data_IF_938862092126
#
_entry.id   IF_938862092126
#
_cell.length_a   1.000
_cell.length_b   1.000
_cell.length_c   1.000
_cell.angle_alpha   90.00
_cell.angle_beta   90.00
_cell.angle_gamma   90.00
#
_symmetry.space_group_name_H-M   'P 1'
#
loop_
_entity.id
_entity.type
_entity.pdbx_description
1 polymer ?
#
# COMPACT_ATOMS: atom_id res chain seq x y z
N UNK A 1 -66.94 46.89 -4.19
CA UNK A 1 -65.45 47.86 -4.30
C UNK A 1 -64.41 46.08 -4.07
N UNK A 2 -63.86 45.87 -5.00
CA UNK A 2 -62.84 44.78 -5.12
C UNK A 2 -61.64 44.91 -5.13
N UNK A 3 -61.04 44.71 -3.70
CA UNK A 3 -59.76 45.37 -3.16
C UNK A 3 -59.43 43.74 -3.84
N UNK A 4 -58.85 43.49 -4.71
CA UNK A 4 -57.83 42.40 -5.50
C UNK A 4 -56.78 43.44 -5.58
N UNK A 5 -55.92 43.78 -5.14
CA UNK A 5 -54.65 44.59 -5.06
C UNK A 5 -53.70 44.61 -4.63
N UNK A 6 -52.74 43.92 -4.88
CA UNK A 6 -51.36 43.97 -4.03
C UNK A 6 -50.46 42.85 -3.71
N UNK A 7 -50.83 41.84 -3.83
CA UNK A 7 -49.73 40.77 -3.39
C UNK A 7 -49.53 39.72 -5.18
N UNK A 8 -50.37 40.20 -5.77
CA UNK A 8 -49.82 39.88 -7.25
C UNK A 8 -48.76 40.20 -8.28
N UNK A 9 -48.06 41.69 -7.32
CA UNK A 9 -47.46 42.71 -7.94
C UNK A 9 -45.82 42.24 -7.41
N UNK A 10 -45.95 41.88 -6.21
CA UNK A 10 -44.73 41.51 -5.19
C UNK A 10 -44.27 40.61 -5.54
N UNK A 11 -45.05 39.16 -5.66
CA UNK A 11 -44.69 37.80 -5.78
C UNK A 11 -43.65 37.62 -7.21
N UNK A 12 -43.92 38.16 -8.38
CA UNK A 12 -42.65 38.33 -9.36
C UNK A 12 -41.49 38.32 -9.18
N UNK A 13 -41.65 39.33 -8.48
CA UNK A 13 -40.31 40.32 -8.36
C UNK A 13 -39.94 39.68 -7.36
N UNK A 14 -40.29 39.18 -6.05
CA UNK A 14 -39.67 38.42 -5.11
C UNK A 14 -39.23 37.34 -5.63
N UNK A 15 -39.98 36.38 -6.16
CA UNK A 15 -39.38 35.25 -7.33
C UNK A 15 -38.08 35.38 -7.93
N UNK A 16 -38.37 36.44 -8.40
CA UNK A 16 -36.67 36.68 -9.29
C UNK A 16 -35.20 36.83 -8.51
N UNK A 17 -35.65 37.73 -7.17
CA UNK A 17 -34.81 37.85 -6.35
C UNK A 17 -34.59 36.61 -5.35
N UNK A 18 -35.42 35.44 -5.18
CA UNK A 18 -35.00 34.39 -4.77
C UNK A 18 -34.44 33.38 -5.55
N UNK A 19 -34.70 33.40 -6.70
CA UNK A 19 -34.23 32.76 -8.19
C UNK A 19 -32.60 32.93 -8.02
N UNK A 20 -32.62 34.34 -8.46
CA UNK A 20 -30.87 34.93 -8.42
C UNK A 20 -30.16 34.21 -7.10
N UNK A 21 -31.14 34.78 -5.60
CA UNK A 21 -30.19 34.16 -4.72
C UNK A 21 -29.47 32.83 -4.64
N UNK A 22 -30.89 31.88 -5.26
CA UNK A 22 -30.59 30.33 -5.47
C UNK A 22 -29.58 30.15 -6.07
N UNK A 23 -29.14 30.74 -7.45
CA UNK A 23 -28.40 30.70 -8.99
C UNK A 23 -27.30 30.90 -8.05
N UNK A 24 -26.77 31.70 -7.29
CA UNK A 24 -25.46 32.42 -6.66
C UNK A 24 -24.77 31.53 -5.55
N UNK A 25 -26.00 30.89 -4.48
CA UNK A 25 -24.98 29.61 -3.57
C UNK A 25 -25.08 28.40 -4.15
N UNK A 26 -26.12 28.21 -5.37
CA UNK A 26 -25.40 26.84 -6.63
C UNK A 26 -23.96 26.87 -6.82
N UNK A 27 -23.67 28.36 -7.39
CA UNK A 27 -22.61 28.14 -8.00
C UNK A 27 -21.79 28.70 -7.20
N UNK A 28 -21.34 29.56 -5.87
CA UNK A 28 -20.58 29.39 -5.23
C UNK A 28 -20.64 27.71 -4.34
N UNK A 29 -21.19 27.04 -4.21
CA UNK A 29 -21.11 25.56 -3.72
C UNK A 29 -20.27 24.84 -4.80
N UNK A 30 -20.69 25.37 -6.14
CA UNK A 30 -19.63 23.83 -7.48
C UNK A 30 -18.41 24.86 -7.35
N UNK A 31 -18.36 26.17 -7.02
CA UNK A 31 -16.80 27.02 -7.12
C UNK A 31 -16.26 25.93 -5.91
N UNK A 32 -16.64 26.31 -4.67
CA UNK A 32 -16.11 25.21 -3.96
C UNK A 32 -15.82 23.74 -3.59
N UNK A 33 -16.72 23.03 -4.16
CA UNK A 33 -16.54 21.72 -4.95
C UNK A 33 -15.44 21.71 -5.58
N UNK A 34 -15.44 22.43 -6.86
CA UNK A 34 -14.26 22.34 -7.51
C UNK A 34 -13.22 22.79 -7.24
N UNK A 35 -12.97 23.85 -6.53
CA UNK A 35 -12.03 24.21 -5.89
C UNK A 35 -11.33 23.45 -4.59
N UNK A 36 -12.26 22.64 -3.98
CA UNK A 36 -11.48 21.39 -3.05
C UNK A 36 -11.30 20.16 -3.70
N UNK A 37 -11.81 19.68 -4.97
CA UNK A 37 -11.62 18.16 -5.62
C UNK A 37 -10.20 19.03 -6.73
N UNK A 38 -10.21 20.48 -6.59
CA UNK A 38 -8.15 21.10 -7.46
C UNK A 38 -7.57 20.86 -6.46
N UNK A 39 -7.46 21.60 -5.13
CA UNK A 39 -6.76 21.39 -4.38
C UNK A 39 -6.42 20.60 -3.16
N UNK A 40 -7.35 19.41 -3.07
CA UNK A 40 -7.65 18.24 -2.60
C UNK A 40 -6.41 17.38 -3.11
N UNK A 41 -6.15 18.09 -4.79
CA UNK A 41 -4.88 16.86 -5.56
C UNK A 41 -3.12 17.89 -5.08
N UNK A 42 -3.26 18.79 -4.79
CA UNK A 42 -2.33 19.99 -4.36
C UNK A 42 -2.43 20.81 -3.63
N UNK A 43 -2.36 20.09 -2.12
CA UNK A 43 -2.94 21.12 -0.91
C UNK A 43 -1.03 21.01 -0.50
N UNK A 44 -0.26 22.27 -1.04
CA UNK A 44 0.80 22.41 -0.76
C UNK A 44 0.74 24.18 -1.01
N UNK A 45 -0.13 25.59 -0.31
CA UNK A 45 0.78 26.66 0.02
C UNK A 45 1.12 26.52 1.30
N UNK A 46 1.98 26.18 1.95
CA UNK A 46 2.84 26.03 2.68
C UNK A 46 3.86 27.36 2.28
N UNK A 47 3.79 28.53 2.63
CA UNK A 47 4.80 29.70 2.67
C UNK A 47 6.28 29.01 2.81
N UNK A 48 7.05 29.38 1.56
CA UNK A 48 8.94 28.45 1.65
C UNK A 48 9.44 29.01 2.84
N UNK A 49 9.73 27.98 3.61
CA UNK A 49 11.02 27.71 4.01
C UNK A 49 11.64 26.89 2.98
N UNK A 50 12.72 27.12 2.74
CA UNK A 50 13.43 26.25 2.17
C UNK A 50 14.18 24.91 3.06
N UNK A 51 13.23 24.05 3.08
CA UNK A 51 13.36 22.74 3.77
C UNK A 51 14.19 21.93 2.23
N UNK A 52 15.43 21.98 2.42
CA UNK A 52 16.14 20.85 1.71
C UNK A 52 15.19 19.98 1.37
N UNK A 53 15.46 19.34 -0.13
CA UNK A 53 14.60 18.72 -1.21
C UNK A 53 14.43 17.00 -0.47
N UNK A 54 15.06 17.02 0.74
CA UNK A 54 15.33 15.75 1.27
C UNK A 54 14.07 15.27 2.18
N UNK A 55 13.37 15.72 2.69
CA UNK A 55 12.44 15.70 3.20
C UNK A 55 10.86 15.38 2.11
N UNK A 56 10.50 15.12 1.46
CA UNK A 56 9.23 14.39 0.87
C UNK A 56 9.58 13.02 0.95
N UNK A 57 9.87 12.50 1.98
CA UNK A 57 9.53 11.46 2.51
C UNK A 57 8.05 11.04 2.52
N UNK A 58 7.66 10.29 1.60
CA UNK A 58 6.13 9.69 0.35
C UNK A 58 5.29 9.32 2.28
N UNK A 59 4.65 8.98 2.86
CA UNK A 59 4.08 8.51 4.11
C UNK A 59 4.36 7.03 3.55
N UNK A 60 5.40 6.49 4.40
CA UNK A 60 5.99 5.30 3.98
C UNK A 60 4.79 4.45 4.63
N UNK A 61 4.02 3.77 3.40
CA UNK A 61 2.58 3.04 3.97
C UNK A 61 2.91 2.27 5.03
N UNK A 62 2.04 1.89 5.95
CA UNK A 62 2.81 1.03 7.18
C UNK A 62 1.64 -0.23 7.60
N UNK A 63 2.78 -1.17 7.34
CA UNK A 63 2.50 -2.51 7.25
C UNK A 63 2.16 -3.40 8.66
N UNK A 64 1.58 -4.48 8.65
CA UNK A 64 1.39 -5.70 9.85
C UNK A 64 2.75 -6.93 9.05
N UNK A 65 3.39 -6.91 10.08
CA UNK A 65 4.11 -8.39 9.59
C UNK A 65 3.87 -9.44 10.50
N UNK A 66 4.26 -10.18 9.38
CA UNK A 66 3.57 -11.75 9.53
C UNK A 66 5.25 -12.35 10.26
N UNK A 67 5.86 -12.83 10.99
CA UNK A 67 6.71 -13.10 11.77
C UNK A 67 6.99 -14.48 12.29
N UNK A 68 5.73 -15.19 12.15
CA UNK A 68 5.55 -16.45 12.34
C UNK A 68 5.52 -17.69 11.89
N UNK A 69 6.08 -17.49 10.67
CA UNK A 69 6.87 -18.68 9.77
C UNK A 69 7.86 -18.93 10.14
N UNK A 70 8.59 -18.95 11.06
CA UNK A 70 9.64 -19.65 11.46
C UNK A 70 11.12 -19.83 10.47
N UNK A 71 12.11 -20.19 11.51
CA UNK A 71 13.40 -20.25 10.27
C UNK A 71 12.89 -21.66 9.58
N UNK A 72 13.41 -21.31 7.65
CA UNK A 72 13.33 -22.31 6.96
C UNK A 72 14.92 -22.58 6.90
N UNK A 73 15.22 -24.23 6.64
CA UNK A 73 16.28 -24.94 6.39
C UNK A 73 16.64 -25.66 5.18
N UNK A 74 17.50 -25.35 4.59
CA UNK A 74 17.39 -26.28 2.84
C UNK A 74 18.94 -26.16 2.51
N UNK A 75 19.04 -26.47 1.75
CA UNK A 75 20.37 -26.30 1.12
C UNK A 75 20.41 -25.80 -0.38
N UNK A 76 21.83 -25.03 -0.77
CA UNK A 76 22.03 -24.37 -1.90
C UNK A 76 22.23 -25.51 -2.96
N UNK A 77 21.98 -24.87 -4.66
CA UNK A 77 22.09 -25.61 -5.54
C UNK A 77 23.45 -25.84 -5.97
N UNK A 78 24.91 -25.44 -5.22
CA UNK A 78 25.91 -25.68 -5.42
C UNK A 78 26.17 -27.08 -5.27
N UNK A 79 27.87 -27.41 -5.87
CA UNK A 79 28.25 -28.77 -5.86
C UNK A 79 29.42 -28.36 -5.08
N UNK A 80 30.33 -28.79 -3.63
CA UNK A 80 29.32 -29.50 -2.39
C UNK A 80 28.22 -27.96 -2.19
N UNK A 81 27.00 -28.42 -1.93
CA UNK A 81 25.69 -27.48 -1.15
C UNK A 81 26.51 -27.18 0.00
N UNK A 82 25.49 -25.82 0.03
CA UNK A 82 25.91 -24.78 1.50
C UNK A 82 24.22 -24.81 1.93
N UNK A 83 24.65 -25.23 3.18
CA UNK A 83 23.69 -25.67 4.50
C UNK A 83 23.10 -23.62 4.39
N UNK A 84 21.12 -23.74 4.25
CA UNK A 84 20.99 -22.40 4.18
C UNK A 84 19.77 -22.17 5.26
N UNK A 85 20.09 -21.20 6.49
CA UNK A 85 18.90 -20.97 7.38
C UNK A 85 18.57 -19.50 7.37
N UNK A 86 17.26 -19.20 7.10
CA UNK A 86 16.52 -18.63 7.02
C UNK A 86 15.42 -17.98 7.50
N UNK A 87 15.21 -16.41 8.16
CA UNK A 87 14.06 -16.12 8.76
C UNK A 87 13.23 -15.26 8.01
N UNK A 88 12.10 -15.66 7.38
CA UNK A 88 11.10 -14.64 6.61
C UNK A 88 10.42 -14.08 7.44
N UNK A 89 10.42 -12.87 7.34
CA UNK A 89 8.92 -11.60 7.53
C UNK A 89 8.20 -11.23 6.33
N UNK A 90 6.93 -11.22 6.59
CA UNK A 90 5.66 -11.19 5.19
C UNK A 90 5.03 -10.02 5.77
N UNK A 91 5.51 -8.43 5.21
CA UNK A 91 4.70 -7.61 5.55
C UNK A 91 3.20 -7.53 4.66
N UNK A 92 2.07 -7.41 4.77
CA UNK A 92 0.82 -7.38 4.55
C UNK A 92 0.31 -6.03 4.94
N UNK A 93 -1.10 -5.60 4.33
CA UNK A 93 -1.80 -4.22 4.60
C UNK A 93 -2.16 -4.43 6.22
N UNK A 94 -2.04 -3.08 6.47
CA UNK A 94 -2.23 -2.69 7.75
C UNK A 94 -3.36 -2.98 8.40
N UNK A 95 -3.74 -3.71 9.96
CA UNK A 95 -5.15 -4.27 10.00
C UNK A 95 -5.60 -5.39 9.37
N UNK A 96 -5.00 -5.56 8.69
CA UNK A 96 -5.99 -6.84 7.24
C UNK A 96 -5.91 -8.44 7.87
N UNK A 97 -7.00 -8.46 8.77
CA UNK A 97 -7.49 -9.99 9.35
C UNK A 97 -7.25 -10.75 7.98
N UNK A 98 -7.94 -10.59 7.28
CA UNK A 98 -8.08 -11.38 6.18
C UNK A 98 -6.98 -12.11 5.25
N UNK A 99 -5.57 -11.35 5.23
CA UNK A 99 -4.46 -11.36 4.90
C UNK A 99 -3.70 -12.05 5.77
N UNK A 100 -3.65 -11.78 6.81
CA UNK A 100 -3.45 -12.88 8.11
C UNK A 100 -3.86 -13.77 8.51
N UNK A 101 -5.14 -14.32 8.25
CA UNK A 101 -6.03 -15.41 7.71
C UNK A 101 -5.34 -16.56 6.93
N UNK A 102 -5.67 -15.91 5.39
CA UNK A 102 -4.78 -16.18 4.60
C UNK A 102 -3.28 -17.23 4.72
N UNK A 103 -2.64 -15.92 4.97
CA UNK A 103 -1.22 -16.10 5.28
C UNK A 103 -1.17 -17.89 6.16
N UNK A 104 -2.03 -17.67 7.51
CA UNK A 104 -1.60 -18.55 8.40
C UNK A 104 -2.44 -20.26 7.37
N UNK A 105 -3.18 -20.06 6.88
CA UNK A 105 -4.31 -20.84 6.11
C UNK A 105 -3.06 -21.61 5.15
N UNK A 106 -2.08 -20.95 4.44
CA UNK A 106 -0.85 -21.29 3.45
C UNK A 106 0.14 -21.45 4.37
N UNK A 107 0.54 -21.64 5.23
CA UNK A 107 1.39 -21.75 6.18
C UNK A 107 2.60 -22.75 5.62
N UNK A 108 1.95 -24.24 5.27
CA UNK A 108 2.46 -25.00 4.49
C UNK A 108 3.26 -24.95 3.14
N UNK A 109 2.23 -24.45 2.54
CA UNK A 109 2.66 -24.04 0.60
C UNK A 109 3.74 -23.34 0.67
N UNK A 110 3.93 -22.20 1.87
CA UNK A 110 4.26 -20.93 1.68
C UNK A 110 6.01 -21.43 2.18
N UNK A 111 6.05 -22.31 3.61
CA UNK A 111 6.96 -23.00 3.56
C UNK A 111 7.67 -23.83 2.81
N UNK A 112 7.39 -24.49 2.20
CA UNK A 112 7.27 -25.17 0.70
C UNK A 112 7.66 -24.25 -0.82
N UNK A 113 7.13 -23.19 -1.01
CA UNK A 113 7.84 -22.38 -2.17
C UNK A 113 9.03 -21.64 -1.24
N UNK A 114 8.94 -21.34 0.06
CA UNK A 114 9.92 -20.47 0.33
C UNK A 114 11.73 -21.97 0.12
N UNK A 115 11.28 -23.17 0.87
CA UNK A 115 12.10 -24.12 0.54
C UNK A 115 12.63 -24.38 -0.54
N UNK A 116 11.83 -24.65 -1.74
CA UNK A 116 12.09 -24.34 -2.96
C UNK A 116 13.27 -23.57 -3.80
N UNK A 117 12.49 -22.35 -3.63
CA UNK A 117 13.04 -21.03 -3.87
C UNK A 117 14.51 -20.88 -3.41
N UNK A 118 15.07 -21.06 -2.06
CA UNK A 118 16.08 -20.93 -1.41
C UNK A 118 17.16 -22.11 -2.53
N UNK A 119 16.59 -23.57 -2.14
CA UNK A 119 17.03 -24.19 -3.36
C UNK A 119 17.70 -24.14 -4.51
N UNK A 120 16.92 -23.18 -5.34
CA UNK A 120 17.42 -23.09 -6.64
C UNK A 120 18.11 -22.23 -6.48
N UNK A 121 18.95 -21.12 -5.77
CA UNK A 121 20.13 -20.39 -5.80
C UNK A 121 21.49 -21.02 -5.10
N UNK A 122 22.40 -20.63 -5.20
CA UNK A 122 23.53 -20.57 -5.05
C UNK A 122 23.75 -19.66 -3.84
N UNK A 123 24.96 -20.13 -2.93
CA UNK A 123 25.25 -19.56 -1.85
C UNK A 123 25.88 -18.38 -2.14
N UNK A 124 26.59 -18.00 -3.76
CA UNK A 124 27.00 -16.32 -4.16
C UNK A 124 25.94 -15.87 -4.21
N UNK A 125 25.19 -15.95 -4.59
CA UNK A 125 23.97 -15.57 -4.73
C UNK A 125 23.15 -14.79 -3.86
N UNK A 126 22.94 -15.81 -2.71
CA UNK A 126 22.55 -15.78 -1.50
C UNK A 126 23.23 -14.81 -0.63
N UNK A 127 25.07 -14.91 -0.40
CA UNK A 127 25.14 -13.89 0.33
C UNK A 127 25.54 -12.63 0.00
N UNK A 128 25.49 -12.28 -1.76
CA UNK A 128 25.54 -11.37 -1.98
C UNK A 128 24.67 -9.83 -1.33
N UNK A 129 25.06 -8.87 -0.62
CA UNK A 129 24.06 -7.88 -0.16
C UNK A 129 23.37 -7.30 -0.89
N UNK A 130 23.82 -6.83 -2.05
CA UNK A 130 23.44 -6.30 -3.75
C UNK A 130 21.99 -7.03 -4.21
N UNK A 131 22.32 -8.21 -4.00
CA UNK A 131 21.06 -9.05 -4.32
C UNK A 131 19.71 -9.84 -3.37
N UNK A 132 19.84 -8.63 -2.51
CA UNK A 132 18.77 -9.20 -1.65
C UNK A 132 17.25 -8.19 -1.33
N UNK A 133 17.50 -7.39 -1.95
CA UNK A 133 16.38 -6.66 -2.59
C UNK A 133 15.35 -7.01 -3.68
N UNK A 134 16.58 -7.70 -4.88
CA UNK A 134 15.94 -8.35 -5.52
C UNK A 134 15.49 -9.91 -5.01
N UNK A 135 16.08 -10.60 -4.58
CA UNK A 135 15.46 -11.87 -3.88
C UNK A 135 14.04 -11.47 -3.13
N UNK A 136 14.09 -10.58 -2.10
CA UNK A 136 12.93 -10.47 -1.76
C UNK A 136 11.69 -9.93 -2.56
N UNK A 137 11.89 -9.45 -3.43
CA UNK A 137 11.03 -8.84 -4.40
C UNK A 137 10.52 -10.49 -5.22
N UNK A 138 11.52 -11.00 -5.26
CA UNK A 138 11.36 -12.61 -6.54
C UNK A 138 10.20 -13.18 -5.40
N UNK A 139 10.37 -13.76 -3.95
CA UNK A 139 9.84 -13.96 -3.01
C UNK A 139 8.74 -12.98 -2.75
N UNK A 140 8.09 -12.16 -3.28
CA UNK A 140 7.35 -11.43 -3.00
C UNK A 140 6.11 -11.67 -3.79
N UNK A 141 6.67 -11.37 -5.39
CA UNK A 141 5.99 -11.68 -6.73
C UNK A 141 5.56 -13.40 -6.82
N UNK A 142 6.31 -14.42 -5.96
CA UNK A 142 6.06 -16.07 -6.09
C UNK A 142 4.89 -16.17 -4.97
N UNK A 143 4.74 -15.27 -4.56
CA UNK A 143 3.83 -15.53 -3.55
C UNK A 143 2.63 -15.30 -3.17
N UNK A 144 2.28 -13.85 -4.19
CA UNK A 144 1.29 -13.37 -4.49
C UNK A 144 0.60 -13.93 -5.94
N UNK A 145 1.48 -14.73 -6.97
CA UNK A 145 1.10 -14.82 -8.02
C UNK A 145 0.78 -16.70 -7.73
N UNK A 146 1.31 -17.26 -6.63
CA UNK A 146 1.33 -18.90 -6.74
C UNK A 146 0.68 -19.19 -5.78
N UNK A 147 0.49 -18.12 -4.88
CA UNK A 147 0.30 -19.09 -3.36
C UNK A 147 -0.87 -18.23 -2.48
N UNK A 148 -0.91 -17.22 -2.61
CA UNK A 148 -2.08 -16.43 -2.03
C UNK A 148 -3.42 -16.06 -3.15
N UNK A 149 -4.44 -15.90 -2.87
CA UNK A 149 -5.49 -16.02 -3.83
C UNK A 149 -6.40 -14.68 -4.18
N UNK A 150 -6.96 -14.21 -2.09
CA UNK A 150 -7.56 -12.87 -2.46
C UNK A 150 -6.95 -11.98 -1.52
N UNK A 151 -5.40 -12.23 -0.84
CA UNK A 151 -5.34 -11.17 -0.40
C UNK A 151 -3.51 -10.90 -1.07
N UNK A 152 -2.67 -9.79 -0.65
CA UNK A 152 -1.43 -9.53 -1.16
C UNK A 152 -0.42 -9.21 -0.15
N UNK A 153 1.14 -9.69 -0.37
CA UNK A 153 2.07 -9.32 0.12
C UNK A 153 2.70 -8.11 0.08
N UNK A 154 2.69 -7.35 0.48
CA UNK A 154 3.37 -6.09 0.17
C UNK A 154 4.91 -5.67 0.26
N UNK A 155 5.71 -6.87 1.21
CA UNK A 155 6.80 -6.46 1.03
C UNK A 155 7.08 -7.81 2.17
N UNK A 156 8.35 -8.07 1.43
CA UNK A 156 9.41 -9.56 2.14
C UNK A 156 10.27 -8.97 2.81
N UNK A 157 11.08 -9.54 4.40
CA UNK A 157 12.50 -8.86 4.48
C UNK A 157 13.05 -10.32 5.30
N UNK A 158 14.01 -10.15 5.43
CA UNK A 158 14.88 -11.81 5.97
C UNK A 158 15.51 -11.16 7.13
N UNK A 159 14.50 -11.71 8.51
CA UNK A 159 15.26 -11.76 9.45
C UNK A 159 16.34 -12.08 10.21
N UNK A 160 16.99 -12.57 9.21
CA UNK A 160 17.89 -13.68 9.64
C UNK A 160 18.04 -14.60 8.25
N UNK A 161 19.52 -14.29 8.14
CA UNK A 161 19.57 -15.39 6.45
C UNK A 161 21.87 -15.28 6.97
N UNK A 162 21.42 -17.04 7.26
CA UNK A 162 22.78 -17.64 7.15
C UNK A 162 22.94 -18.47 5.68
N UNK A 163 24.29 -18.55 5.35
CA UNK A 163 25.05 -19.77 4.35
C UNK A 163 25.97 -20.00 4.88
N UNK A 164 26.23 -21.19 5.43
CA UNK A 164 27.27 -21.89 5.68
C UNK A 164 27.41 -23.45 4.91
N UNK A 165 29.09 -22.92 4.45
CA UNK A 165 29.21 -23.89 3.39
C UNK A 165 30.33 -24.99 4.71
N UNK A 166 29.80 -26.30 4.25
CA UNK A 166 30.70 -27.83 4.60
C UNK A 166 31.72 -27.64 4.53
N UNK A 167 33.07 -27.13 5.09
CA UNK A 167 34.39 -27.53 4.72
C UNK A 167 34.56 -29.27 4.48
#
# INVERSE_FOLDING_TARGET
SDKKGGLGGIFPSLLKWIIIGLAAVIVIVVVVVITVKITGKNSTTVTAIPASEEYVSGQREIYDWYTSLGIIQTTTADDPPATVRVDVALAYKKDDKAASAEITARLVELKAFLRRYFSSKTAAELRNPNNEDALENEIKNGINDKILSSSRIRDVVFQQKDVIQSN
#
